data_IF_823111876644
#
_entry.id   IF_823111876644
#
_cell.length_a   1.000
_cell.length_b   1.000
_cell.length_c   1.000
_cell.angle_alpha   90.00
_cell.angle_beta   90.00
_cell.angle_gamma   90.00
#
_symmetry.space_group_name_H-M   'P 1'
#
loop_
_entity.id
_entity.type
_entity.pdbx_description
1 polymer ?
#
# COMPACT_ATOMS: atom_id res chain seq x y z
N UNK A 1 -21.53 -7.22 -1.37
CA UNK A 1 -21.58 -8.27 -1.45
C UNK A 1 -23.10 -8.12 -2.81
N UNK A 2 -23.77 -7.61 -3.08
CA UNK A 2 -24.56 -6.96 -4.07
C UNK A 2 -23.50 -6.41 -5.50
N UNK A 3 -23.03 -5.70 -4.96
CA UNK A 3 -22.18 -4.63 -5.66
C UNK A 3 -21.25 -5.95 -6.63
N UNK A 4 -21.01 -6.54 -6.10
CA UNK A 4 -19.92 -7.61 -6.36
C UNK A 4 -20.67 -8.44 -7.37
N UNK A 5 -22.31 -9.03 -7.00
CA UNK A 5 -22.69 -9.85 -7.85
C UNK A 5 -23.28 -9.31 -9.36
N UNK A 6 -23.59 -7.47 -8.77
CA UNK A 6 -24.15 -6.88 -10.30
C UNK A 6 -22.87 -6.81 -11.12
N UNK A 7 -21.37 -6.95 -10.65
CA UNK A 7 -20.36 -7.10 -11.49
C UNK A 7 -19.93 -8.50 -11.92
N UNK A 8 -21.10 -9.03 -11.63
CA UNK A 8 -20.81 -10.73 -11.94
C UNK A 8 -18.83 -11.14 -11.60
N UNK A 9 -18.64 -10.89 -10.60
CA UNK A 9 -17.78 -11.25 -9.79
C UNK A 9 -17.68 -12.42 -8.82
N UNK A 10 -18.75 -12.24 -8.12
CA UNK A 10 -19.68 -13.38 -7.36
C UNK A 10 -20.80 -13.75 -8.06
N UNK A 11 -21.22 -15.10 -7.85
CA UNK A 11 -22.17 -16.00 -7.51
C UNK A 11 -23.08 -15.92 -6.43
N UNK A 12 -24.20 -15.93 -6.27
CA UNK A 12 -24.57 -16.70 -4.87
C UNK A 12 -25.95 -17.51 -5.07
N UNK A 13 -25.68 -18.77 -4.53
CA UNK A 13 -26.56 -19.91 -4.53
C UNK A 13 -26.98 -20.37 -3.27
N UNK A 14 -28.26 -20.18 -3.08
CA UNK A 14 -28.84 -20.00 -1.05
C UNK A 14 -27.63 -18.75 -0.24
N UNK A 15 -27.01 -19.75 0.77
CA UNK A 15 -26.55 -18.95 1.04
C UNK A 15 -25.18 -19.06 1.10
N UNK A 16 -24.70 -19.84 -0.18
CA UNK A 16 -23.27 -20.08 -0.56
C UNK A 16 -22.72 -18.93 -1.28
N UNK A 17 -21.10 -18.50 -1.69
CA UNK A 17 -21.12 -17.38 -2.54
C UNK A 17 -19.82 -18.32 -3.47
N UNK A 18 -19.90 -18.02 -4.07
CA UNK A 18 -18.96 -18.46 -5.57
C UNK A 18 -17.92 -17.43 -6.38
N UNK A 19 -17.09 -17.51 -6.68
CA UNK A 19 -15.54 -16.85 -7.22
C UNK A 19 -16.48 -17.32 -8.64
N UNK A 20 -16.75 -15.79 -9.14
CA UNK A 20 -17.06 -16.68 -10.98
C UNK A 20 -15.57 -16.17 -11.88
N UNK A 21 -14.75 -17.63 -12.69
CA UNK A 21 -13.65 -17.83 -12.67
C UNK A 21 -13.03 -16.88 -14.07
N UNK A 22 -14.29 -16.73 -14.62
CA UNK A 22 -14.04 -15.78 -16.24
C UNK A 22 -13.31 -14.47 -15.34
N UNK A 23 -13.78 -13.61 -14.12
CA UNK A 23 -13.68 -12.35 -13.73
C UNK A 23 -11.86 -12.36 -13.27
N UNK A 24 -11.57 -13.39 -13.11
CA UNK A 24 -9.95 -13.32 -12.72
C UNK A 24 -8.83 -13.36 -13.97
N UNK A 25 -9.52 -13.40 -15.23
CA UNK A 25 -9.00 -12.56 -16.82
C UNK A 25 -9.38 -11.40 -16.95
N UNK A 26 -10.22 -10.51 -16.13
CA UNK A 26 -10.46 -9.40 -16.58
C UNK A 26 -9.49 -8.47 -16.69
N UNK A 27 -10.13 -7.34 -17.83
CA UNK A 27 -9.42 -6.29 -17.94
C UNK A 27 -8.15 -5.52 -16.51
N UNK A 28 -9.13 -5.41 -15.53
CA UNK A 28 -9.02 -5.07 -14.08
C UNK A 28 -7.80 -6.31 -13.54
N UNK A 29 -8.06 -7.29 -13.41
CA UNK A 29 -6.93 -8.22 -13.04
C UNK A 29 -5.63 -8.16 -13.73
N UNK A 30 -5.64 -7.56 -15.38
CA UNK A 30 -4.49 -7.52 -16.05
C UNK A 30 -3.77 -6.12 -15.60
N UNK A 31 -4.74 -5.26 -15.75
CA UNK A 31 -4.16 -3.65 -15.20
C UNK A 31 -3.34 -3.70 -13.83
N UNK A 32 -3.92 -4.10 -13.00
CA UNK A 32 -3.45 -4.66 -10.97
C UNK A 32 -1.95 -5.63 -11.35
N UNK A 33 -2.04 -5.95 -12.12
CA UNK A 33 -0.93 -6.90 -12.60
C UNK A 33 0.00 -6.10 -13.12
N UNK A 34 0.10 -5.51 -13.77
CA UNK A 34 0.69 -4.67 -14.69
C UNK A 34 1.32 -2.96 -13.68
N UNK A 35 0.06 -2.89 -13.27
CA UNK A 35 1.00 -1.74 -11.81
C UNK A 35 1.67 -2.45 -10.95
N UNK A 36 1.59 -3.55 -10.07
CA UNK A 36 2.19 -4.26 -9.71
C UNK A 36 3.64 -4.93 -10.28
N UNK A 37 3.77 -4.79 -11.40
CA UNK A 37 5.31 -5.06 -12.42
C UNK A 37 5.66 -3.95 -12.50
N UNK A 38 5.10 -2.77 -12.56
CA UNK A 38 5.39 -1.60 -12.86
C UNK A 38 6.17 -0.84 -11.19
N UNK A 39 5.82 -1.31 -10.17
CA UNK A 39 6.48 -1.16 -8.84
C UNK A 39 7.54 -1.78 -8.32
N UNK A 40 7.45 -3.26 -9.40
CA UNK A 40 8.35 -4.37 -8.89
C UNK A 40 9.57 -3.78 -9.47
N UNK A 41 9.20 -3.26 -10.52
CA UNK A 41 10.55 -2.85 -11.75
C UNK A 41 11.56 -1.62 -11.44
N UNK A 42 10.72 -0.82 -10.47
CA UNK A 42 11.19 0.52 -10.35
C UNK A 42 12.10 0.17 -8.42
N UNK A 43 11.71 -0.62 -7.78
CA UNK A 43 12.17 -1.01 -7.21
C UNK A 43 13.60 -1.60 -7.05
N UNK A 44 13.43 -2.83 -8.07
CA UNK A 44 14.40 -3.72 -8.47
C UNK A 44 15.70 -2.83 -9.00
N UNK A 45 15.25 -1.53 -9.88
CA UNK A 45 16.43 -0.46 -10.13
C UNK A 45 16.88 0.10 -8.44
N UNK A 46 15.63 0.39 -7.69
CA UNK A 46 16.99 0.84 -6.48
C UNK A 46 17.50 -0.13 -6.11
N UNK A 47 17.68 -1.68 -5.76
CA UNK A 47 18.42 -2.58 -5.39
C UNK A 47 19.45 -2.89 -5.91
N UNK A 48 19.23 -2.85 -7.06
CA UNK A 48 20.63 -2.48 -8.52
C UNK A 48 21.51 -1.38 -8.31
N UNK A 49 21.07 -0.03 -7.89
CA UNK A 49 22.12 1.52 -7.59
C UNK A 49 22.35 0.65 -6.26
N UNK A 50 21.59 -0.13 -4.96
CA UNK A 50 22.30 -0.10 -3.86
C UNK A 50 22.97 -1.44 -3.89
N UNK A 51 23.49 -2.06 -4.70
CA UNK A 51 24.20 -2.88 -5.59
C UNK A 51 23.79 -4.40 -4.58
N UNK A 52 22.49 -4.32 -4.21
CA UNK A 52 21.89 -5.57 -3.51
C UNK A 52 21.60 -6.88 -4.58
N UNK A 53 21.46 -6.51 -6.05
CA UNK A 53 20.71 -7.68 -6.84
C UNK A 53 21.74 -7.09 -8.36
N UNK A 54 22.04 -8.50 -8.90
CA UNK A 54 23.13 -7.78 -10.27
C UNK A 54 22.35 -7.77 -11.43
N UNK A 55 20.93 -8.12 -11.31
CA UNK A 55 20.27 -7.54 -12.57
C UNK A 55 19.09 -6.62 -12.31
N UNK A 56 18.36 -6.22 -13.59
CA UNK A 56 17.32 -5.55 -13.15
C UNK A 56 16.35 -5.93 -14.36
N UNK A 57 15.03 -6.61 -13.79
CA UNK A 57 13.77 -7.32 -14.86
C UNK A 57 13.35 -6.35 -15.38
N UNK A 58 12.88 -6.27 -16.75
CA UNK A 58 12.20 -5.18 -17.36
C UNK A 58 9.94 -5.92 -16.90
N UNK A 59 9.20 -4.97 -16.89
CA UNK A 59 8.03 -4.59 -16.79
C UNK A 59 7.75 -6.38 -17.38
N UNK A 60 7.79 -6.53 -18.33
CA UNK A 60 7.39 -7.71 -19.47
C UNK A 60 8.05 -8.74 -18.88
N UNK A 61 9.41 -9.08 -18.38
CA UNK A 61 9.73 -10.68 -17.48
C UNK A 61 8.92 -10.39 -16.40
N UNK A 62 8.74 -9.88 -15.56
CA UNK A 62 8.23 -9.76 -14.35
C UNK A 62 6.58 -9.81 -14.70
N UNK A 63 5.89 -8.84 -15.48
CA UNK A 63 4.71 -10.04 -15.59
C UNK A 63 4.41 -11.37 -16.58
N UNK A 64 5.78 -11.99 -17.38
CA UNK A 64 5.47 -13.26 -17.87
C UNK A 64 5.79 -13.96 -16.90
N UNK A 65 6.91 -13.85 -16.30
CA UNK A 65 7.07 -14.54 -15.11
C UNK A 65 6.03 -15.06 -13.44
N UNK A 66 5.28 -13.83 -13.55
CA UNK A 66 3.96 -13.79 -12.93
C UNK A 66 2.75 -14.78 -13.61
N UNK A 67 2.45 -14.50 -14.58
CA UNK A 67 2.03 -15.21 -15.65
C UNK A 67 2.12 -16.86 -15.55
N UNK A 68 3.41 -17.27 -15.53
CA UNK A 68 3.82 -18.52 -15.91
C UNK A 68 3.61 -19.29 -14.35
N UNK A 69 4.02 -18.42 -13.31
CA UNK A 69 3.64 -19.39 -12.25
C UNK A 69 2.31 -18.26 -11.11
N UNK A 70 1.21 -17.72 -12.11
CA UNK A 70 0.15 -17.35 -11.52
C UNK A 70 -0.21 -17.86 -10.06
N UNK A 71 -0.33 -18.55 -9.71
CA UNK A 71 -0.92 -19.51 -8.68
C UNK A 71 -0.04 -19.18 -7.39
N UNK A 72 0.94 -19.16 -7.76
CA UNK A 72 2.58 -19.57 -6.57
C UNK A 72 2.40 -17.69 -6.20
N UNK A 73 3.08 -16.79 -7.89
CA UNK A 73 2.69 -15.10 -7.34
C UNK A 73 1.80 -14.19 -6.68
N UNK A 74 0.54 -14.93 -7.12
CA UNK A 74 -0.52 -14.44 -6.66
C UNK A 74 -1.00 -14.98 -4.84
N UNK A 75 -0.31 -16.15 -4.83
CA UNK A 75 -0.24 -17.20 -3.02
C UNK A 75 -0.03 -15.70 -2.32
N UNK A 76 1.58 -15.62 -2.95
CA UNK A 76 2.61 -14.58 -1.84
C UNK A 76 2.32 -13.30 -1.82
N UNK A 77 1.54 -12.30 -3.05
CA UNK A 77 1.02 -11.48 -2.75
C UNK A 77 -0.40 -11.44 -2.03
N UNK A 78 -1.16 -12.52 -1.81
CA UNK A 78 -2.12 -12.18 -0.80
C UNK A 78 -1.97 -12.27 0.38
N UNK A 79 -0.85 -12.96 0.30
CA UNK A 79 0.04 -13.57 1.70
C UNK A 79 0.75 -12.16 2.48
N UNK A 80 1.33 -11.54 1.80
CA UNK A 80 1.61 -10.21 1.91
C UNK A 80 0.53 -9.43 2.56
N UNK A 81 -0.54 -9.26 1.74
CA UNK A 81 -1.23 -8.18 2.00
C UNK A 81 -2.00 -8.52 2.88
N UNK A 82 -2.55 -9.73 3.22
CA UNK A 82 -3.62 -10.19 4.29
C UNK A 82 -2.51 -9.83 5.29
N UNK A 83 -1.01 -10.42 5.82
CA UNK A 83 -0.24 -9.92 7.45
C UNK A 83 -0.48 -8.27 7.33
N UNK A 84 0.11 -7.57 5.88
CA UNK A 84 0.31 -6.37 6.18
C UNK A 84 -1.17 -5.71 6.91
N UNK A 85 -2.53 -5.87 5.53
CA UNK A 85 -4.02 -5.46 6.80
C UNK A 85 -3.75 -5.74 8.14
N UNK A 86 -3.70 -7.07 8.47
CA UNK A 86 -4.39 -7.54 9.91
C UNK A 86 -2.99 -6.98 10.56
N UNK A 87 -1.97 -6.74 10.59
CA UNK A 87 -0.98 -6.06 11.37
C UNK A 87 -1.73 -4.65 11.58
N UNK A 88 -1.95 -3.54 10.60
CA UNK A 88 -2.72 -2.90 10.76
C UNK A 88 -3.96 -2.78 11.45
N UNK A 89 -4.63 -3.45 11.28
CA UNK A 89 -6.03 -3.47 11.87
C UNK A 89 -5.80 -3.59 13.43
N UNK A 90 -4.88 -5.09 13.57
CA UNK A 90 -4.68 -4.83 15.04
C UNK A 90 -3.89 -3.47 15.61
N UNK A 91 -3.81 -2.73 15.11
CA UNK A 91 -2.98 -1.32 15.45
C UNK A 91 -4.22 -0.40 15.84
N UNK A 92 -4.91 0.19 14.51
CA UNK A 92 -5.91 0.87 14.47
C UNK A 92 -7.32 0.54 14.46
N UNK A 93 -7.55 -1.20 14.69
CA UNK A 93 -9.10 -1.17 14.68
C UNK A 93 -9.56 -1.17 13.48
N UNK A 94 -9.60 -0.52 12.39
CA UNK A 94 -10.38 0.24 11.34
C UNK A 94 -9.67 0.27 10.00
N UNK A 95 -9.86 -0.22 9.44
CA UNK A 95 -9.56 0.20 7.68
C UNK A 95 -9.69 1.29 7.06
N UNK A 96 -10.88 2.15 7.14
CA UNK A 96 -10.56 3.34 6.66
C UNK A 96 -9.88 4.42 7.55
N UNK A 97 -8.87 3.73 8.73
CA UNK A 97 -8.06 5.04 9.42
C UNK A 97 -6.84 4.79 8.50
N UNK A 98 -6.65 3.61 8.20
CA UNK A 98 -5.36 2.53 7.29
C UNK A 98 -5.55 4.14 6.08
N UNK A 99 -6.94 3.96 5.64
CA UNK A 99 -6.83 4.48 3.73
C UNK A 99 -6.64 6.06 4.26
N UNK A 100 -7.22 6.44 4.98
CA UNK A 100 -6.73 8.25 5.83
C UNK A 100 -5.65 8.16 5.56
N UNK A 101 -4.77 7.43 6.65
CA UNK A 101 -3.51 7.75 6.95
C UNK A 101 -2.59 7.06 5.76
N UNK A 102 -2.61 6.22 4.80
CA UNK A 102 -2.26 6.23 3.70
C UNK A 102 -2.46 7.34 2.65
N UNK A 103 -3.28 8.14 2.59
CA UNK A 103 -3.41 9.34 1.83
C UNK A 103 -2.64 10.49 2.01
N UNK A 104 -2.35 10.46 3.52
CA UNK A 104 -1.90 11.26 3.96
C UNK A 104 -0.01 11.56 3.68
N UNK A 105 0.14 9.94 4.08
CA UNK A 105 1.32 9.40 3.77
C UNK A 105 1.86 9.73 1.79
N UNK A 106 1.59 9.23 1.28
CA UNK A 106 1.41 9.63 -0.09
C UNK A 106 1.48 11.49 -0.74
N UNK A 107 0.99 11.60 -0.08
CA UNK A 107 0.56 13.13 -0.24
C UNK A 107 1.83 14.19 0.40
N UNK A 108 2.25 13.32 1.21
CA UNK A 108 3.89 14.10 1.92
C UNK A 108 4.98 13.25 1.16
N UNK A 109 5.06 12.55 0.71
CA UNK A 109 6.08 11.65 -0.26
C UNK A 109 5.97 12.56 -1.75
N UNK A 110 4.25 12.33 -2.25
CA UNK A 110 4.62 12.96 -3.32
C UNK A 110 4.99 14.28 -4.17
N UNK A 111 5.65 15.13 -3.08
CA UNK A 111 6.10 16.49 -2.59
C UNK A 111 7.20 16.39 -3.48
N UNK A 112 7.56 17.41 -4.34
CA UNK A 112 8.82 17.81 -5.19
C UNK A 112 9.70 17.91 -4.31
N UNK A 113 9.86 18.59 -3.35
CA UNK A 113 10.69 18.59 -1.93
C UNK A 113 11.30 17.65 -0.99
N UNK A 114 10.65 16.41 -1.23
CA UNK A 114 10.57 15.49 -0.81
C UNK A 114 11.77 14.91 -1.12
N UNK A 115 13.04 14.62 -0.46
CA UNK A 115 14.33 14.19 -0.72
C UNK A 115 14.38 12.46 -0.05
N UNK A 116 14.07 11.39 -1.27
CA UNK A 116 14.58 10.06 -0.43
C UNK A 116 15.87 9.68 0.50
N UNK A 117 15.82 9.60 1.57
CA UNK A 117 15.96 9.45 2.36
C UNK A 117 16.95 8.28 2.79
N UNK A 118 18.18 7.76 2.88
CA UNK A 118 19.27 6.19 3.08
C UNK A 118 18.71 5.29 4.37
N UNK A 119 17.73 5.92 5.42
CA UNK A 119 17.48 5.33 6.61
C UNK A 119 15.86 5.72 6.93
N UNK A 120 15.41 5.07 7.68
CA UNK A 120 14.09 5.11 8.38
C UNK A 120 13.72 6.43 9.02
N UNK A 121 14.66 6.59 9.93
CA UNK A 121 14.56 8.20 10.65
C UNK A 121 14.57 9.25 10.13
N UNK A 122 15.76 9.45 9.26
CA UNK A 122 15.48 10.58 7.98
C UNK A 122 14.45 10.68 7.31
N UNK A 123 13.87 9.63 6.70
CA UNK A 123 12.71 9.53 5.69
C UNK A 123 11.16 9.98 6.96
N UNK A 124 11.35 9.53 7.92
CA UNK A 124 10.57 10.05 9.07
C UNK A 124 10.16 11.58 9.22
N UNK A 125 11.65 12.58 9.80
CA UNK A 125 12.13 13.54 9.63
C UNK A 125 11.65 14.46 8.51
N UNK A 126 12.33 13.76 7.14
CA UNK A 126 11.65 14.35 5.79
C UNK A 126 9.90 14.39 5.57
N UNK A 127 9.49 13.19 5.78
CA UNK A 127 7.92 13.28 5.95
C UNK A 127 7.10 14.29 6.64
N UNK A 128 7.58 14.56 7.93
CA UNK A 128 7.02 15.42 9.17
C UNK A 128 7.77 16.53 8.88
N UNK A 129 8.29 17.36 7.97
CA UNK A 129 9.01 18.51 8.25
C UNK A 129 8.01 19.31 7.18
N UNK A 130 7.08 18.66 6.01
CA UNK A 130 5.84 18.80 5.54
C UNK A 130 5.07 19.65 6.02
N UNK A 131 5.03 20.71 7.30
CA UNK A 131 3.55 21.28 7.54
C UNK A 131 3.25 22.54 6.72
N UNK A 132 3.87 22.47 5.37
CA UNK A 132 3.08 23.28 4.42
C UNK A 132 2.20 22.60 3.51
N UNK A 133 2.19 21.63 3.39
CA UNK A 133 1.04 20.76 2.18
C UNK A 133 0.40 19.44 2.47
N UNK A 134 -0.23 19.51 4.12
CA UNK A 134 -1.47 18.96 4.11
C UNK A 134 -2.58 18.52 3.05
N UNK A 135 -3.35 17.71 3.50
CA UNK A 135 -4.43 17.05 2.70
C UNK A 135 -5.57 17.62 3.65
N UNK A 136 -6.82 17.96 2.59
CA UNK A 136 -7.72 18.66 3.54
C UNK A 136 -8.95 17.15 3.62
N UNK A 137 -9.93 17.18 4.37
CA UNK A 137 -10.98 16.41 4.36
C UNK A 137 -11.84 15.83 3.25
N UNK A 138 -11.93 17.41 2.28
CA UNK A 138 -12.46 16.61 1.47
C UNK A 138 -11.65 15.85 -0.07
N UNK A 139 -10.36 16.16 0.10
CA UNK A 139 -9.50 15.33 -0.73
C UNK A 139 -9.23 13.92 -0.39
N UNK A 140 -9.22 13.74 0.94
CA UNK A 140 -9.52 12.47 1.82
C UNK A 140 -10.12 11.63 0.91
N UNK A 141 -11.77 12.37 1.28
CA UNK A 141 -12.78 11.75 0.90
C UNK A 141 -13.26 11.59 -0.53
N UNK A 142 -12.50 12.55 -1.48
CA UNK A 142 -12.40 12.35 -2.64
C UNK A 142 -11.72 11.22 -3.22
N UNK A 143 -10.49 10.85 -2.60
CA UNK A 143 -9.56 9.64 -3.10
C UNK A 143 -10.20 8.39 -2.36
N UNK A 144 -10.58 8.77 -1.31
CA UNK A 144 -11.02 6.95 -0.55
C UNK A 144 -12.38 6.73 -0.51
N UNK A 145 -13.13 7.06 -1.31
CA UNK A 145 -14.45 6.70 -0.86
C UNK A 145 -15.12 6.87 -0.17
N UNK A 146 -14.81 7.52 0.56
CA UNK A 146 -14.92 7.34 2.19
C UNK A 146 -16.07 8.37 2.69
N UNK A 147 -16.85 8.72 2.90
CA UNK A 147 -18.35 9.65 3.23
C UNK A 147 -17.62 10.77 3.84
N UNK A 148 -17.58 12.16 3.63
CA UNK A 148 -17.11 13.04 4.34
C UNK A 148 -17.32 13.35 5.52
N UNK A 149 -18.32 13.32 6.09
CA UNK A 149 -18.83 13.26 7.60
C UNK A 149 -17.86 12.15 8.51
N UNK A 150 -18.15 10.86 7.86
CA UNK A 150 -17.10 9.86 8.69
C UNK A 150 -15.36 10.01 8.50
N UNK A 151 -14.54 10.52 7.10
CA UNK A 151 -13.60 11.36 6.98
C UNK A 151 -13.53 11.95 8.44
N UNK A 152 -13.93 13.50 8.88
CA UNK A 152 -13.88 14.28 9.70
C UNK A 152 -13.85 14.06 10.90
N UNK A 153 -14.94 12.81 11.46
CA UNK A 153 -15.03 12.03 12.49
C UNK A 153 -13.25 11.78 12.21
N UNK A 154 -13.21 10.73 11.79
CA UNK A 154 -12.09 9.76 12.03
C UNK A 154 -10.80 10.99 11.85
N UNK A 155 -11.04 11.55 10.74
CA UNK A 155 -9.79 12.66 11.35
C UNK A 155 -9.51 13.32 12.36
N UNK A 156 -10.74 13.74 13.55
CA UNK A 156 -10.71 14.17 14.53
C UNK A 156 -10.13 13.12 15.77
N UNK A 157 -10.77 11.59 15.32
CA UNK A 157 -9.61 10.77 16.45
C UNK A 157 -8.29 11.00 16.29
N UNK A 158 -7.48 10.49 14.99
CA UNK A 158 -6.63 10.74 14.66
C UNK A 158 -5.45 11.89 14.91
N UNK A 159 -6.25 13.02 15.41
CA UNK A 159 -5.51 14.05 15.80
C UNK A 159 -5.43 13.98 17.43
N UNK A 160 -6.53 13.96 17.78
CA UNK A 160 -6.87 13.65 19.07
C UNK A 160 -5.41 12.64 20.18
N UNK A 161 -5.79 11.26 18.98
CA UNK A 161 -4.63 10.33 19.07
C UNK A 161 -3.23 10.90 19.25
N UNK A 162 -3.13 11.90 18.61
CA UNK A 162 -1.54 12.51 17.98
C UNK A 162 -1.11 11.83 16.90
N UNK A 163 -1.60 10.77 16.14
CA UNK A 163 -1.39 10.43 14.69
C UNK A 163 -1.15 11.07 13.88
N UNK A 164 -1.75 12.60 13.51
CA UNK A 164 -2.09 13.61 12.22
C UNK A 164 -2.25 14.93 13.29
N UNK A 165 -1.80 15.76 12.63
CA UNK A 165 -1.80 17.18 13.22
C UNK A 165 -2.55 18.21 12.38
N UNK A 166 -3.15 18.58 12.47
CA UNK A 166 -3.53 20.23 11.83
C UNK A 166 -3.27 21.55 11.26
N UNK A 167 -2.73 21.94 10.80
CA UNK A 167 -2.55 23.54 10.71
C UNK A 167 -3.34 24.66 10.66
N UNK A 168 -3.02 25.99 10.73
CA UNK A 168 -4.11 27.40 10.42
C UNK A 168 -4.67 27.20 9.03
N UNK A 169 -4.05 26.57 7.91
CA UNK A 169 -4.50 26.47 7.05
C UNK A 169 -5.85 25.07 6.80
N UNK A 170 -6.03 24.46 7.67
CA UNK A 170 -6.83 23.72 8.18
C UNK A 170 -5.97 22.42 7.40
N UNK A 171 -5.07 22.06 6.51
CA UNK A 171 -4.73 20.85 6.45
C UNK A 171 -3.78 20.25 7.26
N UNK A 172 -3.87 18.63 7.11
CA UNK A 172 -4.01 17.25 7.85
C UNK A 172 -1.67 16.85 7.23
N UNK A 173 -1.18 16.99 8.13
CA UNK A 173 -0.35 16.22 8.29
C UNK A 173 0.03 15.07 9.04
N UNK A 174 0.57 13.99 9.22
CA UNK A 174 1.70 13.22 9.96
C UNK A 174 2.12 14.17 11.24
N UNK A 175 1.81 13.72 12.64
CA UNK A 175 2.65 14.19 13.51
C UNK A 175 3.27 13.11 14.46
N UNK A 176 4.75 13.68 13.77
CA UNK A 176 6.02 13.25 14.11
C UNK A 176 6.50 13.19 15.64
N UNK A 177 6.10 14.27 16.04
CA UNK A 177 6.91 14.29 17.68
C UNK A 177 6.73 13.03 18.47
N UNK A 178 5.22 12.92 18.22
CA UNK A 178 4.64 12.04 19.46
C UNK A 178 4.93 10.48 19.59
N UNK A 179 4.97 10.20 20.49
CA UNK A 179 4.47 8.95 21.39
C UNK A 179 3.79 7.69 20.32
N UNK A 180 3.29 8.03 19.72
CA UNK A 180 2.09 7.10 18.93
C UNK A 180 2.54 6.91 17.74
N UNK A 181 3.46 7.52 17.15
CA UNK A 181 4.78 6.93 15.75
C UNK A 181 5.57 6.06 16.41
N UNK A 182 6.42 6.36 17.58
CA UNK A 182 6.97 5.34 18.01
C UNK A 182 6.47 4.07 18.15
N UNK A 183 5.42 3.73 18.68
CA UNK A 183 4.67 2.26 18.48
C UNK A 183 4.60 1.84 17.25
N UNK A 184 4.40 2.27 16.30
CA UNK A 184 4.60 1.69 14.92
C UNK A 184 5.47 1.56 14.04
N UNK A 185 6.70 2.00 15.18
CA UNK A 185 8.05 1.35 14.33
C UNK A 185 8.17 -0.21 14.36
N UNK A 186 8.26 -0.73 15.02
CA UNK A 186 8.19 -2.31 15.51
C UNK A 186 6.94 -3.07 14.09
N UNK A 187 5.79 -2.60 13.94
CA UNK A 187 5.08 -2.54 12.93
C UNK A 187 5.64 -2.65 11.66
N UNK A 188 6.54 -1.47 11.43
CA UNK A 188 6.83 -0.76 9.70
C UNK A 188 8.06 -1.93 9.88
N UNK A 189 8.58 -2.11 10.20
CA UNK A 189 9.86 -2.91 10.26
C UNK A 189 9.29 -4.22 10.06
N UNK A 190 8.66 -5.23 10.38
CA UNK A 190 8.21 -6.63 10.54
C UNK A 190 7.26 -6.35 8.80
N UNK A 191 6.47 -5.10 8.47
CA UNK A 191 5.86 -5.09 6.91
C UNK A 191 6.72 -4.93 6.22
N UNK A 192 8.02 -4.18 6.17
CA UNK A 192 9.28 -4.11 5.28
C UNK A 192 9.77 -5.61 4.99
N UNK A 193 9.93 -6.58 6.27
CA UNK A 193 10.20 -7.46 6.34
C UNK A 193 9.63 -9.03 5.49
N UNK A 194 7.82 -8.25 5.35
CA UNK A 194 6.83 -9.56 5.02
C UNK A 194 7.34 -9.09 3.73
N UNK A 195 7.15 -7.42 2.96
CA UNK A 195 7.51 -7.05 1.82
C UNK A 195 9.02 -7.49 0.82
N UNK A 196 9.89 -7.61 1.93
CA UNK A 196 10.82 -7.85 1.76
C UNK A 196 10.55 -9.47 1.05
N UNK A 197 10.32 -10.35 1.61
CA UNK A 197 9.90 -11.77 1.48
C UNK A 197 9.36 -12.01 0.08
N UNK A 198 8.03 -11.03 -0.34
CA UNK A 198 7.44 -10.83 -1.25
C UNK A 198 8.47 -11.06 -2.42
N UNK A 199 8.58 -9.40 -2.71
CA UNK A 199 9.78 -9.66 -3.41
C UNK A 199 10.95 -10.35 -3.74
N UNK A 200 11.56 -10.74 -2.97
CA UNK A 200 12.51 -11.73 -3.05
C UNK A 200 12.05 -13.59 -3.67
N UNK A 201 10.45 -13.78 -3.40
CA UNK A 201 10.08 -14.97 -4.01
C UNK A 201 9.63 -14.75 -5.77
N UNK A 202 8.93 -13.49 -5.90
CA UNK A 202 8.82 -13.45 -7.50
C UNK A 202 10.23 -13.28 -8.13
N UNK A 203 11.05 -12.28 -7.98
CA UNK A 203 12.56 -12.35 -8.55
C UNK A 203 13.24 -13.53 -8.72
N UNK A 204 12.52 -14.23 -7.37
CA UNK A 204 13.25 -16.04 -7.72
C UNK A 204 12.83 -16.76 -8.71
N UNK A 205 11.78 -16.70 -8.94
CA UNK A 205 10.42 -17.04 -9.81
C UNK A 205 11.26 -16.30 -11.46
N UNK A 206 11.31 -15.41 -11.36
CA UNK A 206 11.72 -15.08 -12.42
C UNK A 206 13.50 -15.66 -13.00
N UNK A 207 14.27 -15.10 -12.22
CA UNK A 207 15.56 -16.18 -12.22
C UNK A 207 15.64 -17.54 -12.73
N UNK A 208 14.46 -18.48 -12.19
CA UNK A 208 14.40 -19.97 -12.29
C UNK A 208 13.66 -19.60 -13.18
N UNK A 209 12.80 -19.00 -14.24
CA UNK A 209 12.65 -19.30 -15.81
C UNK A 209 13.74 -18.50 -16.67
N UNK A 210 14.37 -18.12 -16.72
CA UNK A 210 15.45 -17.54 -17.51
C UNK A 210 16.77 -18.07 -17.54
N UNK A 211 16.46 -19.46 -16.38
CA UNK A 211 17.66 -20.51 -16.16
C UNK A 211 17.63 -21.57 -16.81
#
# INVERSE_FOLDING_TARGET
>A
VLELENEGTIKRSGKKIFIVRNTLYSARATNTLTELATILHEFNKILKKEKLVTEVYSVNEIISAMKENFSYCWYQFNKFWFIYINRWRAEIKDLEFLAIGMVVIINAVKNKDFVPKKNMRSYHESVMGSDVRGVNAMSISEITGIPRPTVVRKLKFLIDKKYLQINEKKLISFNAKDSAFITTKGMVNRNMLSLSHFIYKVFNQIRIINN
#
